data_IF_332384594789
#
_entry.id   IF_332384594789
#
_cell.length_a   1.000
_cell.length_b   1.000
_cell.length_c   1.000
_cell.angle_alpha   90.00
_cell.angle_beta   90.00
_cell.angle_gamma   90.00
#
_symmetry.space_group_name_H-M   'P 1'
#
loop_
_entity.id
_entity.type
_entity.pdbx_description
1 polymer ?
#
# COMPACT_ATOMS: atom_id res chain seq x y z
N UNK A 1 -32.11 22.52 6.00
CA UNK A 1 -31.17 23.27 5.13
C UNK A 1 -30.76 21.97 4.23
N UNK A 2 -30.90 22.30 2.75
CA UNK A 2 -30.48 20.97 1.67
C UNK A 2 -30.06 19.57 2.60
N UNK A 3 -30.48 18.70 2.75
CA UNK A 3 -29.83 17.30 2.73
C UNK A 3 -30.22 16.06 1.71
N UNK A 4 -30.66 16.18 1.09
CA UNK A 4 -30.85 15.57 0.12
C UNK A 4 -30.60 15.48 -1.34
N UNK A 5 -29.48 16.37 -1.22
CA UNK A 5 -28.50 16.56 -2.44
C UNK A 5 -27.11 15.37 -2.50
N UNK A 6 -26.42 15.47 -1.71
CA UNK A 6 -25.07 15.34 -1.37
C UNK A 6 -25.34 13.67 -1.41
N UNK A 7 -26.27 13.28 -0.65
CA UNK A 7 -26.12 11.69 -1.26
C UNK A 7 -26.34 10.94 -2.28
N UNK A 8 -27.14 12.08 -3.21
CA UNK A 8 -26.78 11.48 -4.52
C UNK A 8 -25.82 11.96 -5.74
N UNK A 9 -25.43 13.81 -5.06
CA UNK A 9 -23.96 13.82 -5.63
C UNK A 9 -22.84 12.52 -5.32
N UNK A 10 -22.91 12.13 -4.44
CA UNK A 10 -21.95 11.52 -3.97
C UNK A 10 -21.90 9.93 -4.83
N UNK A 11 -23.72 9.54 -4.97
CA UNK A 11 -23.35 8.15 -5.79
C UNK A 11 -23.35 8.24 -7.19
N UNK A 12 -23.87 9.78 -7.56
CA UNK A 12 -23.19 10.26 -9.25
C UNK A 12 -21.45 10.01 -9.12
N UNK A 13 -20.95 10.61 -8.71
CA UNK A 13 -19.55 10.76 -8.24
C UNK A 13 -18.85 9.09 -8.21
N UNK A 14 -19.46 8.56 -7.35
CA UNK A 14 -19.09 7.17 -7.81
C UNK A 14 -18.99 6.19 -8.49
N UNK A 15 -20.38 5.93 -8.90
CA UNK A 15 -20.30 5.74 -10.04
C UNK A 15 -19.62 6.21 -11.63
N UNK A 16 -19.41 7.72 -11.40
CA UNK A 16 -18.94 8.19 -12.70
C UNK A 16 -17.27 7.48 -12.64
N UNK A 17 -16.57 7.21 -11.13
CA UNK A 17 -15.37 6.47 -10.96
C UNK A 17 -15.50 5.02 -11.39
N UNK A 18 -16.41 4.37 -11.13
CA UNK A 18 -16.58 3.24 -11.33
C UNK A 18 -16.45 2.66 -12.65
N UNK A 19 -17.12 3.80 -13.91
CA UNK A 19 -17.32 3.64 -15.33
C UNK A 19 -15.98 3.51 -15.79
N UNK A 20 -15.17 4.94 -15.33
CA UNK A 20 -13.96 5.12 -16.08
C UNK A 20 -12.93 3.70 -15.58
N UNK A 21 -12.79 3.36 -14.35
CA UNK A 21 -11.51 2.76 -14.02
C UNK A 21 -12.19 1.00 -14.39
N UNK A 22 -13.15 0.53 -14.22
CA UNK A 22 -13.77 -0.90 -14.54
C UNK A 22 -15.01 -0.98 -15.54
N UNK A 23 -14.22 -0.22 -16.85
CA UNK A 23 -15.54 0.10 -17.83
C UNK A 23 -16.95 -0.92 -17.94
N UNK A 24 -17.34 0.39 -17.41
CA UNK A 24 -18.86 0.38 -17.19
C UNK A 24 -19.42 -0.89 -15.70
N UNK A 25 -18.76 -0.77 -14.87
CA UNK A 25 -19.29 -1.34 -13.78
C UNK A 25 -20.16 -0.43 -12.41
N UNK A 26 -20.86 -1.08 -12.29
CA UNK A 26 -21.47 0.02 -10.85
C UNK A 26 -20.69 -0.63 -9.77
N UNK A 27 -20.05 -1.62 -9.61
CA UNK A 27 -19.23 -1.54 -8.91
C UNK A 27 -18.02 -1.15 -9.01
N UNK A 28 -17.15 -0.87 -7.71
CA UNK A 28 -15.86 -0.17 -7.54
C UNK A 28 -14.39 -0.83 -7.02
N UNK A 29 -13.41 -0.95 -7.15
CA UNK A 29 -12.11 -1.71 -6.27
C UNK A 29 -11.40 -1.35 -6.07
N UNK A 30 -10.31 -1.18 -5.55
CA UNK A 30 -9.38 -0.28 -4.41
C UNK A 30 -9.09 0.53 -5.46
N UNK A 31 -8.83 0.18 -6.98
CA UNK A 31 -8.19 1.01 -7.46
C UNK A 31 -8.82 2.95 -7.99
N UNK A 32 -10.39 2.11 -7.65
CA UNK A 32 -11.55 3.34 -7.96
C UNK A 32 -11.49 4.30 -6.54
N UNK A 33 -11.19 3.70 -5.82
CA UNK A 33 -11.30 4.16 -3.52
C UNK A 33 -10.02 5.65 -4.38
N UNK A 34 -8.80 4.39 -4.65
CA UNK A 34 -7.47 5.24 -4.97
C UNK A 34 -7.48 6.34 -5.65
N UNK A 35 -8.13 6.19 -6.68
CA UNK A 35 -8.03 7.72 -7.92
C UNK A 35 -9.02 8.64 -7.05
N UNK A 36 -10.26 8.09 -6.63
CA UNK A 36 -11.05 9.32 -5.86
C UNK A 36 -10.13 10.37 -5.01
N UNK A 37 -9.64 9.33 -4.00
CA UNK A 37 -8.78 10.04 -3.30
C UNK A 37 -7.68 11.15 -3.36
N UNK A 38 -7.04 10.36 -4.56
CA UNK A 38 -5.96 10.94 -5.24
C UNK A 38 -6.48 12.48 -5.86
N UNK A 39 -7.77 12.23 -6.77
CA UNK A 39 -8.55 13.66 -7.55
C UNK A 39 -8.96 14.56 -6.19
N UNK A 40 -9.18 14.47 -5.16
CA UNK A 40 -9.70 15.06 -3.95
C UNK A 40 -8.43 15.33 -3.44
N UNK A 41 -7.11 14.73 -3.49
CA UNK A 41 -6.44 15.11 -2.62
C UNK A 41 -6.19 14.93 -0.82
N UNK A 42 -6.99 13.99 -1.06
CA UNK A 42 -7.36 13.21 0.51
C UNK A 42 -5.75 12.58 1.06
N UNK A 43 -5.15 12.14 0.37
CA UNK A 43 -3.87 11.33 -0.14
C UNK A 43 -2.86 12.34 0.17
N UNK A 44 -2.70 13.59 -0.20
CA UNK A 44 -1.81 14.88 -0.20
C UNK A 44 -1.18 15.16 1.20
N UNK A 45 -2.01 15.46 2.39
CA UNK A 45 -2.54 15.81 3.25
C UNK A 45 -1.74 14.78 4.27
N UNK A 46 -1.48 14.69 5.48
CA UNK A 46 -0.58 13.84 6.23
C UNK A 46 -0.87 12.34 6.24
N UNK A 47 -2.13 12.05 5.76
CA UNK A 47 -2.36 10.48 5.32
C UNK A 47 -2.57 10.46 3.69
N UNK A 48 -1.14 9.42 3.51
CA UNK A 48 -0.80 8.84 2.28
C UNK A 48 -1.70 7.65 1.43
N UNK A 49 -1.24 7.32 0.22
CA UNK A 49 -2.09 6.79 -0.59
C UNK A 49 -2.07 5.07 0.42
N UNK A 50 -0.62 4.52 1.03
CA UNK A 50 -0.70 3.09 1.85
C UNK A 50 -1.46 3.48 2.65
N UNK A 51 -2.02 4.52 3.27
CA UNK A 51 -3.07 4.27 4.40
C UNK A 51 -4.25 4.15 4.35
N UNK A 52 -4.65 5.01 3.21
CA UNK A 52 -5.87 4.47 2.22
C UNK A 52 -6.30 2.82 1.75
N UNK A 53 -4.90 2.60 1.55
CA UNK A 53 -5.17 0.80 0.81
C UNK A 53 -4.91 -0.41 1.93
N UNK A 54 -4.50 0.52 3.22
CA UNK A 54 -4.30 -0.56 4.76
C UNK A 54 -5.99 -0.62 4.84
N UNK A 55 -6.49 0.70 5.11
CA UNK A 55 -7.93 1.07 5.64
C UNK A 55 -9.01 0.08 4.58
N UNK A 56 -8.51 0.26 3.15
CA UNK A 56 -9.38 -0.15 2.13
C UNK A 56 -9.28 -1.86 2.50
N UNK A 57 -8.14 -2.45 3.15
CA UNK A 57 -8.13 -3.75 2.99
C UNK A 57 -8.54 -4.08 4.54
N UNK A 58 -8.66 -3.49 5.52
CA UNK A 58 -9.06 -3.64 6.73
C UNK A 58 -10.65 -3.93 6.44
N UNK A 59 -11.05 -2.62 5.34
CA UNK A 59 -13.10 -2.99 5.33
C UNK A 59 -13.26 -3.97 4.81
N UNK A 60 -12.75 -4.56 3.83
CA UNK A 60 -12.68 -5.39 2.46
C UNK A 60 -12.35 -6.78 2.34
N UNK A 61 -11.09 -6.78 2.92
CA UNK A 61 -9.97 -8.23 3.26
C UNK A 61 -9.09 -8.22 1.37
N UNK A 62 -9.31 -9.92 1.43
CA UNK A 62 -8.81 -9.83 0.02
C UNK A 62 -10.06 -10.04 -0.93
N UNK A 63 -10.64 -9.66 -1.07
CA UNK A 63 -12.16 -10.02 -1.54
C UNK A 63 -11.31 -9.18 -2.99
N UNK A 64 -11.77 -10.03 -4.34
CA UNK A 64 -12.14 -10.10 -5.60
C UNK A 64 -13.45 -9.36 -5.82
N UNK A 65 -13.73 -9.10 -5.20
CA UNK A 65 -15.80 -8.65 -5.37
C UNK A 65 -15.58 -7.19 -5.42
N UNK A 66 -15.83 -6.41 -6.42
CA UNK A 66 -16.00 -5.20 -6.51
C UNK A 66 -16.72 -4.54 -5.70
N UNK A 67 -17.14 -3.51 -5.06
CA UNK A 67 -17.73 -2.69 -3.58
C UNK A 67 -18.78 -2.08 -3.95
N UNK A 68 -19.75 -2.14 -4.01
CA UNK A 68 -21.21 -1.53 -4.61
C UNK A 68 -21.24 -0.43 -3.58
N UNK A 69 -22.06 0.67 -3.55
CA UNK A 69 -22.17 2.12 -3.11
C UNK A 69 -22.44 1.89 -1.60
N UNK A 70 -22.77 0.94 -1.35
CA UNK A 70 -23.23 0.82 0.10
C UNK A 70 -22.42 0.47 0.83
N UNK A 71 -21.36 -0.61 0.58
CA UNK A 71 -19.83 -0.93 0.68
C UNK A 71 -19.33 0.40 0.51
N UNK A 72 -18.98 1.03 -0.32
CA UNK A 72 -18.20 2.55 -0.07
C UNK A 72 -18.60 3.06 0.78
N UNK A 73 -20.23 3.93 1.08
CA UNK A 73 -20.54 4.43 2.03
C UNK A 73 -20.27 3.93 3.64
N UNK A 74 -19.74 2.60 3.78
CA UNK A 74 -19.72 2.14 4.90
C UNK A 74 -18.18 2.59 5.04
N UNK A 75 -17.74 2.04 4.13
CA UNK A 75 -16.12 2.41 4.01
C UNK A 75 -15.54 3.96 4.86
N UNK A 76 -16.20 4.81 3.95
CA UNK A 76 -16.14 6.02 4.08
C UNK A 76 -16.61 6.32 5.66
N UNK A 77 -17.64 5.97 6.39
CA UNK A 77 -17.83 6.09 7.40
C UNK A 77 -17.39 5.46 8.90
N UNK A 78 -16.91 4.42 8.52
CA UNK A 78 -16.16 3.42 10.03
C UNK A 78 -14.77 3.34 9.29
N UNK A 79 -14.09 3.43 8.26
CA UNK A 79 -12.96 3.17 8.61
C UNK A 79 -11.88 4.38 7.70
N UNK A 80 -12.29 4.98 6.53
CA UNK A 80 -12.00 5.92 5.85
C UNK A 80 -11.66 7.36 6.83
N UNK A 81 -13.20 7.80 7.35
CA UNK A 81 -13.24 9.37 7.97
C UNK A 81 -12.82 9.09 9.34
N UNK A 82 -12.77 7.98 9.66
CA UNK A 82 -12.24 7.71 11.34
C UNK A 82 -10.91 7.97 11.60
N UNK A 83 -9.81 7.21 10.04
CA UNK A 83 -8.29 7.41 10.24
C UNK A 83 -7.87 8.74 9.40
N UNK A 84 -8.68 8.91 8.73
CA UNK A 84 -8.27 10.61 8.18
C UNK A 84 -8.36 11.91 9.20
N UNK A 85 -9.51 11.65 10.21
CA UNK A 85 -9.84 11.89 11.23
C UNK A 85 -8.80 12.51 12.33
N UNK A 86 -8.35 11.36 12.66
CA UNK A 86 -7.42 11.04 13.67
C UNK A 86 -6.14 11.40 12.90
N UNK A 87 -5.71 11.42 12.07
CA UNK A 87 -4.04 11.97 11.05
C UNK A 87 -4.31 13.48 11.08
N UNK A 88 -5.53 14.11 10.95
CA UNK A 88 -5.53 15.34 10.59
C UNK A 88 -5.94 16.26 12.17
N UNK A 89 -6.43 15.70 12.98
CA UNK A 89 -6.71 16.19 14.18
C UNK A 89 -8.25 16.41 14.15
N UNK A 90 -9.00 16.15 13.46
CA UNK A 90 -10.47 16.35 13.11
C UNK A 90 -11.21 15.57 13.74
N UNK A 91 -12.21 15.50 14.53
CA UNK A 91 -13.49 15.04 14.85
C UNK A 91 -13.73 13.60 13.74
N UNK A 92 -14.41 12.65 13.96
CA UNK A 92 -14.98 11.66 13.21
C UNK A 92 -15.40 11.97 12.56
N UNK A 93 -16.93 12.73 12.93
CA UNK A 93 -17.98 12.70 12.55
C UNK A 93 -17.59 14.00 11.15
N UNK A 94 -16.86 15.82 11.41
CA UNK A 94 -16.60 16.27 10.86
C UNK A 94 -15.69 15.92 9.90
N UNK A 95 -15.00 14.89 9.92
CA UNK A 95 -13.81 14.29 8.87
C UNK A 95 -14.80 13.21 7.81
N UNK A 96 -15.90 12.34 8.12
CA UNK A 96 -16.52 11.89 7.27
C UNK A 96 -17.28 12.54 6.80
N UNK A 97 -17.94 13.90 7.57
CA UNK A 97 -18.22 14.61 6.22
C UNK A 97 -17.81 15.52 5.18
N UNK A 98 -16.48 16.27 5.74
CA UNK A 98 -15.37 16.52 4.79
C UNK A 98 -15.37 15.86 3.44
N UNK A 99 -14.92 14.16 3.83
CA UNK A 99 -14.71 13.04 2.68
C UNK A 99 -15.71 13.55 2.08
N UNK A 100 -17.28 12.85 2.26
CA UNK A 100 -18.47 12.81 1.47
C UNK A 100 -17.92 14.38 1.02
N UNK A 101 -18.23 15.15 1.47
CA UNK A 101 -17.91 16.70 0.56
C UNK A 101 -17.20 17.09 -0.80
N UNK A 102 -16.27 16.15 -0.43
CA UNK A 102 -14.95 16.28 -0.94
C UNK A 102 -15.13 14.81 -2.63
N UNK A 103 -15.73 14.32 -2.43
CA UNK A 103 -16.31 13.30 -2.87
C UNK A 103 -17.49 13.28 -3.83
N UNK A 104 -18.18 13.70 -3.44
CA UNK A 104 -19.26 14.51 -4.08
C UNK A 104 -19.21 15.64 -5.30
N UNK A 105 -18.19 16.57 -4.89
CA UNK A 105 -17.68 17.30 -6.12
C UNK A 105 -16.19 16.55 -6.45
N UNK A 106 -16.02 15.74 -6.23
CA UNK A 106 -15.06 14.83 -7.26
C UNK A 106 -15.67 14.36 -8.76
N UNK A 107 -15.06 14.69 -9.88
CA UNK A 107 -14.96 13.75 -10.95
C UNK A 107 -13.94 13.46 -11.53
N UNK A 108 -13.95 12.10 -12.12
CA UNK A 108 -12.88 11.54 -12.72
C UNK A 108 -12.35 12.00 -13.10
N UNK A 109 -10.65 12.34 -13.27
CA UNK A 109 -10.01 13.88 -14.31
C UNK A 109 -9.09 12.65 -14.95
N UNK A 110 -9.05 12.82 -16.35
CA UNK A 110 -8.55 11.97 -17.46
C UNK A 110 -6.93 13.00 -17.47
N UNK A 111 -6.74 13.29 -16.07
CA UNK A 111 -5.43 13.86 -16.01
C UNK A 111 -4.13 12.77 -16.55
N UNK A 112 -3.49 13.22 -17.57
CA UNK A 112 -2.32 12.41 -18.47
C UNK A 112 -2.04 10.79 -17.85
N UNK A 113 -2.51 10.02 -18.56
CA UNK A 113 -1.94 8.85 -18.66
C UNK A 113 -0.73 8.34 -17.79
N UNK A 114 -1.51 7.47 -16.30
CA UNK A 114 -0.13 7.11 -15.66
C UNK A 114 1.23 7.02 -16.17
N UNK A 115 1.78 8.07 -15.43
CA UNK A 115 3.31 7.45 -14.86
C UNK A 115 3.50 6.58 -14.37
N UNK A 116 4.08 5.56 -14.41
CA UNK A 116 3.72 4.33 -14.09
C UNK A 116 5.14 4.48 -12.51
N UNK A 117 4.58 4.68 -11.68
CA UNK A 117 5.79 4.46 -10.40
C UNK A 117 6.72 3.22 -10.09
N UNK A 118 7.64 3.94 -10.82
CA UNK A 118 9.03 2.92 -10.78
C UNK A 118 8.98 2.20 -9.16
N UNK A 119 8.11 1.72 -8.35
CA UNK A 119 7.89 1.74 -6.76
C UNK A 119 9.50 0.58 -6.54
N UNK A 120 10.27 0.59 -5.75
CA UNK A 120 11.79 -0.36 -5.91
C UNK A 120 11.00 -1.47 -4.40
N UNK A 121 10.20 -1.74 -4.12
CA UNK A 121 10.06 -2.56 -3.06
C UNK A 121 9.59 -4.14 -3.39
N UNK A 122 9.26 -4.22 -5.25
CA UNK A 122 9.41 -6.12 -5.00
C UNK A 122 10.34 -6.11 -5.99
N UNK A 123 11.24 -5.16 -6.09
CA UNK A 123 12.50 -6.09 -7.02
C UNK A 123 13.42 -7.16 -5.91
N UNK A 124 12.84 -8.12 -5.08
CA UNK A 124 13.39 -9.16 -4.61
C UNK A 124 12.49 -10.50 -4.47
N UNK A 125 11.98 -10.46 -5.45
CA UNK A 125 11.78 -11.91 -5.92
C UNK A 125 13.07 -12.61 -6.10
N UNK A 126 13.43 -13.51 -5.12
CA UNK A 126 15.01 -14.52 -5.25
C UNK A 126 14.34 -15.27 -6.78
N UNK A 127 15.25 -15.07 -7.39
CA UNK A 127 15.74 -15.37 -8.48
C UNK A 127 15.64 -16.99 -8.46
N UNK A 128 14.66 -17.82 -8.74
CA UNK A 128 14.59 -19.37 -8.09
C UNK A 128 16.21 -20.13 -9.48
N UNK A 129 16.18 -19.37 -10.48
CA UNK A 129 17.58 -19.89 -11.10
C UNK A 129 19.02 -19.31 -10.33
N UNK A 130 18.99 -18.44 -9.47
CA UNK A 130 20.48 -18.32 -8.51
C UNK A 130 20.29 -18.90 -7.29
N UNK A 131 19.23 -19.57 -7.02
CA UNK A 131 19.36 -20.18 -5.75
C UNK A 131 20.59 -21.06 -5.78
N UNK A 132 20.88 -20.91 -4.63
CA UNK A 132 22.66 -22.27 -4.54
C UNK A 132 21.90 -22.86 -4.39
N UNK A 133 21.88 -24.29 -5.64
CA UNK A 133 21.81 -25.67 -4.77
C UNK A 133 23.16 -25.65 -4.01
N UNK A 134 23.22 -26.00 -2.99
CA UNK A 134 24.10 -26.33 -2.01
C UNK A 134 25.24 -26.86 -3.13
N UNK A 135 26.04 -26.08 -3.15
CA UNK A 135 27.16 -27.04 -3.43
C UNK A 135 27.75 -27.92 -2.78
N UNK A 136 27.34 -29.13 -3.13
CA UNK A 136 28.06 -30.79 -2.63
C UNK A 136 29.44 -30.33 -3.33
N UNK A 137 30.17 -29.78 -1.80
CA UNK A 137 32.16 -30.16 -1.75
C UNK A 137 31.65 -31.62 -2.57
N UNK A 138 32.64 -31.80 -3.83
CA UNK A 138 32.60 -33.27 -4.05
C UNK A 138 33.97 -33.32 -3.17
N UNK A 139 33.62 -34.71 -2.38
CA UNK A 139 34.54 -35.22 -1.70
C UNK A 139 35.85 -35.65 -2.62
N UNK A 140 36.59 -34.80 -2.63
CA UNK A 140 38.25 -35.23 -3.34
C UNK A 140 39.18 -36.44 -2.55
N UNK A 141 38.96 -37.82 -2.52
CA UNK A 141 39.59 -38.45 -2.03
C UNK A 141 41.38 -38.03 -1.92
N UNK A 142 41.71 -36.77 -2.60
CA UNK A 142 43.21 -37.03 -2.88
C UNK A 142 43.95 -36.32 -1.65
N UNK A 143 42.88 -35.05 -0.99
CA UNK A 143 43.49 -34.39 0.48
C UNK A 143 43.77 -35.49 2.07
N UNK A 144 45.14 -35.48 1.37
CA UNK A 144 46.48 -35.65 2.65
C UNK A 144 45.96 -34.88 3.35
N UNK A 145 45.72 -34.91 4.68
CA UNK A 145 45.63 -34.12 5.82
C UNK A 145 46.99 -33.45 6.15
N UNK A 146 47.63 -32.33 6.13
CA UNK A 146 48.24 -32.07 6.80
C UNK A 146 48.22 -30.43 7.69
N UNK A 147 48.05 -31.32 8.84
CA UNK A 147 48.13 -29.58 9.60
C UNK A 147 49.14 -29.76 10.57
N UNK A 148 49.71 -28.36 10.31
CA UNK A 148 49.97 -27.59 11.46
C UNK A 148 50.85 -26.30 10.79
N UNK A 149 50.30 -25.10 10.77
CA UNK A 149 50.95 -23.63 11.25
C UNK A 149 50.19 -22.79 11.35
N UNK A 150 50.06 -23.14 12.97
CA UNK A 150 49.20 -22.03 14.06
C UNK A 150 50.43 -20.73 13.16
N UNK A 151 49.10 -19.47 13.05
CA UNK A 151 49.38 -18.21 13.08
C UNK A 151 48.77 -17.91 14.95
N UNK A 152 49.73 -17.23 15.06
CA UNK A 152 49.79 -15.56 16.23
C UNK A 152 50.96 -15.29 16.89
N UNK A 153 51.75 -14.42 16.29
CA UNK A 153 52.38 -13.39 16.54
C UNK A 153 51.74 -12.58 17.62
N UNK A 154 52.00 -12.30 18.85
CA UNK A 154 51.88 -11.44 19.95
C UNK A 154 52.52 -11.30 20.80
N UNK A 155 53.71 -10.37 21.04
CA UNK A 155 54.55 -10.64 22.20
C UNK A 155 54.16 -10.05 23.65
N UNK A 156 54.77 -11.61 24.76
CA UNK A 156 54.46 -10.67 26.03
C UNK A 156 55.38 -10.22 26.68
N UNK A 157 55.75 -9.41 27.14
CA UNK A 157 56.65 -8.40 27.80
C UNK A 157 57.57 -9.10 29.18
N UNK A 158 58.68 -8.93 29.37
CA UNK A 158 59.78 -9.02 30.53
C UNK A 158 58.82 -10.26 31.93
N UNK A 159 60.56 -10.88 32.59
CA UNK A 159 61.51 -9.83 32.47
C UNK A 159 62.39 -11.43 33.33
N UNK A 160 63.25 -11.99 33.45
CA UNK A 160 64.58 -11.05 34.34
C UNK A 160 65.58 -12.17 34.18
N UNK A 161 66.96 -11.83 34.41
CA UNK A 161 68.19 -13.07 34.41
C UNK A 161 67.95 -14.24 35.22
#
# INVERSE_FOLDING_TARGET
MASGGDSNDLKAAFLAYCRVISHDSVKGNASTIRKMCTDTGINKTKMKQNDVDLEYARCFGTSKEGIDYAGFVRFVENFLGPAYGRMNGMEEEQAVQEIKDKFSKAHPQLRNTTKVSNDAVTKRLVDPKNFPTASKEKFDPSYKRTNSQTDSGRPIFNRKP
#
